data_IF_975791523745
#
_entry.id   IF_975791523745
#
_cell.length_a   1.000
_cell.length_b   1.000
_cell.length_c   1.000
_cell.angle_alpha   90.00
_cell.angle_beta   90.00
_cell.angle_gamma   90.00
#
_symmetry.space_group_name_H-M   'P 1'
#
loop_
_entity.id
_entity.type
_entity.pdbx_description
1 polymer ?
#
# COMPACT_ATOMS: atom_id res chain seq x y z
N UNK A 1 -2.86 -25.48 -3.28
CA UNK A 1 -2.66 -25.56 -1.96
C UNK A 1 -3.07 -24.46 -0.99
N UNK A 2 -3.65 -25.20 -0.08
CA UNK A 2 -4.43 -23.78 0.95
C UNK A 2 -3.38 -23.07 1.93
N UNK A 3 -3.21 -22.12 2.31
CA UNK A 3 -2.22 -20.78 2.85
C UNK A 3 -2.56 -21.68 3.95
N UNK A 4 -1.31 -21.47 4.97
CA UNK A 4 -1.31 -21.71 6.40
C UNK A 4 -1.93 -20.27 7.12
N UNK A 5 -2.78 -20.70 8.27
CA UNK A 5 -3.21 -19.46 9.42
C UNK A 5 -2.20 -18.35 9.16
N UNK A 6 -1.07 -18.75 9.99
CA UNK A 6 0.23 -17.65 10.29
C UNK A 6 0.52 -16.71 9.09
N UNK A 7 0.73 -17.19 7.76
CA UNK A 7 0.82 -17.16 6.46
C UNK A 7 -0.35 -16.17 6.20
N UNK A 8 -1.59 -16.37 6.30
CA UNK A 8 -2.44 -15.69 5.82
C UNK A 8 -2.65 -14.73 6.65
N UNK A 9 -2.47 -14.93 8.04
CA UNK A 9 -2.47 -13.07 8.99
C UNK A 9 -1.39 -12.49 8.44
N UNK A 10 -0.17 -13.18 8.28
CA UNK A 10 1.09 -12.06 7.82
C UNK A 10 0.66 -11.46 6.74
N UNK A 11 -0.21 -12.26 5.70
CA UNK A 11 -0.43 -11.16 4.26
C UNK A 11 -1.53 -10.21 4.38
N UNK A 12 -2.42 -10.61 5.27
CA UNK A 12 -3.50 -9.32 5.87
C UNK A 12 -2.97 -8.47 6.62
N UNK A 13 -2.06 -8.77 7.30
CA UNK A 13 -1.25 -7.33 8.34
C UNK A 13 -0.54 -6.46 7.13
N UNK A 14 0.32 -7.34 6.29
CA UNK A 14 1.46 -6.55 5.79
C UNK A 14 0.20 -5.81 4.51
N UNK A 15 -0.91 -6.08 4.35
CA UNK A 15 -1.54 -5.49 3.43
C UNK A 15 -1.65 -4.03 3.91
N UNK A 16 -2.56 -4.36 5.31
CA UNK A 16 -3.26 -3.11 5.99
C UNK A 16 -1.80 -2.07 6.72
N UNK A 17 -0.87 -2.62 6.54
CA UNK A 17 0.46 -1.97 7.15
C UNK A 17 0.76 -1.14 5.29
N UNK A 18 1.02 -1.71 4.56
CA UNK A 18 1.35 -1.46 3.44
C UNK A 18 0.10 0.17 2.83
N UNK A 19 -1.00 -0.36 3.53
CA UNK A 19 -1.78 1.39 3.50
C UNK A 19 -1.62 2.17 4.42
N UNK A 20 -0.83 2.23 5.37
CA UNK A 20 -0.25 2.92 5.97
C UNK A 20 0.55 3.68 5.94
N UNK A 21 2.04 2.78 5.12
CA UNK A 21 2.84 3.50 4.92
C UNK A 21 2.74 4.61 3.00
N UNK A 22 1.92 4.20 2.34
CA UNK A 22 1.92 4.41 1.16
C UNK A 22 0.71 5.55 1.31
N UNK A 23 -0.37 5.75 2.25
CA UNK A 23 -1.37 6.80 2.44
C UNK A 23 -0.19 7.85 3.18
N UNK A 24 0.56 7.79 4.10
CA UNK A 24 0.78 8.83 4.77
C UNK A 24 2.23 9.17 4.11
N UNK A 25 3.02 8.41 2.47
CA UNK A 25 3.62 8.89 1.76
C UNK A 25 2.84 9.95 0.99
N UNK A 26 2.13 9.77 0.33
CA UNK A 26 1.24 10.40 -0.41
C UNK A 26 0.72 11.18 0.21
N UNK A 27 0.48 11.72 1.73
CA UNK A 27 0.19 13.00 2.15
C UNK A 27 1.58 13.77 2.23
N UNK A 28 2.52 13.39 2.64
CA UNK A 28 3.64 13.82 2.97
C UNK A 28 4.26 14.67 1.32
N UNK A 29 3.91 13.78 0.49
CA UNK A 29 4.20 14.04 -1.13
C UNK A 29 3.69 15.71 -1.35
N UNK A 30 2.37 15.49 -1.18
CA UNK A 30 1.22 16.76 -1.07
C UNK A 30 1.86 17.94 -0.13
N UNK A 31 2.61 17.53 0.56
CA UNK A 31 2.69 18.67 1.49
C UNK A 31 4.65 19.16 1.39
N UNK A 32 4.47 18.89 -0.23
CA UNK A 32 6.19 18.76 0.01
C UNK A 32 6.98 18.55 0.95
N UNK A 33 7.00 17.68 1.82
CA UNK A 33 8.28 17.01 3.01
C UNK A 33 9.31 16.89 2.41
N UNK A 34 9.68 16.90 1.02
CA UNK A 34 10.75 16.58 0.60
C UNK A 34 11.25 18.39 -0.09
N UNK A 35 11.05 18.99 -0.54
CA UNK A 35 10.92 20.31 -0.87
C UNK A 35 11.23 20.26 -2.58
N UNK A 36 10.81 19.09 -3.19
CA UNK A 36 11.11 18.22 -4.45
C UNK A 36 9.74 18.04 -5.19
N UNK A 37 8.59 18.06 -5.03
CA UNK A 37 7.04 17.58 -5.31
C UNK A 37 6.81 18.48 -6.03
N UNK A 38 6.91 20.02 -5.89
CA UNK A 38 6.33 21.28 -6.26
C UNK A 38 7.79 22.37 -6.81
N UNK A 39 7.79 22.92 -7.72
CA UNK A 39 8.26 24.13 -8.26
C UNK A 39 7.86 25.45 -7.53
N UNK A 40 9.04 26.38 -7.81
CA UNK A 40 8.46 27.46 -7.11
C UNK A 40 6.65 28.33 -7.80
N UNK A 41 6.53 27.63 -9.22
CA UNK A 41 4.97 28.18 -9.76
C UNK A 41 4.07 27.42 -9.18
N UNK A 42 4.70 26.20 -8.39
CA UNK A 42 3.70 25.39 -7.66
C UNK A 42 3.26 24.18 -8.46
N UNK A 43 3.67 24.29 -9.91
CA UNK A 43 3.36 23.26 -10.71
C UNK A 43 4.31 22.25 -10.33
N UNK A 44 3.24 20.68 -10.29
CA UNK A 44 3.90 19.53 -9.70
C UNK A 44 5.10 19.04 -10.80
N UNK A 45 6.59 18.82 -10.31
CA UNK A 45 7.51 18.07 -10.69
C UNK A 45 7.94 16.97 -11.30
N UNK A 46 8.75 16.24 -12.16
CA UNK A 46 9.02 15.14 -12.24
C UNK A 46 9.06 14.12 -11.03
N UNK A 47 9.54 14.41 -10.11
CA UNK A 47 9.95 13.78 -8.70
C UNK A 47 8.41 13.35 -8.16
N UNK A 48 7.27 14.28 -8.15
CA UNK A 48 6.32 14.49 -7.81
C UNK A 48 5.48 13.19 -8.65
N UNK A 49 5.63 13.53 -10.17
CA UNK A 49 4.80 12.11 -11.09
C UNK A 49 5.44 10.85 -10.53
N UNK A 50 6.57 10.72 -10.69
CA UNK A 50 7.29 9.10 -10.62
C UNK A 50 6.85 8.46 -8.89
N UNK A 51 6.69 9.62 -8.02
CA UNK A 51 7.11 8.52 -6.60
C UNK A 51 5.38 8.65 -6.53
N UNK A 52 4.08 9.67 -7.35
CA UNK A 52 2.89 9.47 -6.67
C UNK A 52 2.34 8.24 -7.22
N UNK A 53 2.67 8.19 -8.92
CA UNK A 53 2.48 6.60 -9.39
C UNK A 53 3.54 5.12 -8.93
N UNK A 54 4.59 5.19 -8.04
CA UNK A 54 5.20 3.86 -7.36
C UNK A 54 4.17 3.82 -6.43
N UNK A 55 3.78 5.25 -5.43
CA UNK A 55 2.51 4.87 -4.54
C UNK A 55 1.20 4.46 -4.67
N UNK A 56 1.27 4.84 -5.52
CA UNK A 56 -0.81 3.79 -6.46
C UNK A 56 -0.40 2.90 -6.70
N UNK A 57 0.41 2.55 -7.03
CA UNK A 57 0.87 0.82 -7.94
C UNK A 57 1.17 -0.07 -6.49
N UNK A 58 1.91 0.74 -5.98
CA UNK A 58 2.48 -0.29 -4.55
C UNK A 58 1.31 -0.30 -3.54
N UNK A 59 0.34 0.43 -3.24
CA UNK A 59 -0.81 0.61 -2.75
C UNK A 59 -1.56 -0.57 -3.28
N UNK A 60 -1.96 -0.51 -4.57
CA UNK A 60 -2.77 -1.60 -5.63
C UNK A 60 -2.25 -2.75 -4.55
N UNK A 61 -1.05 -3.18 -5.28
CA UNK A 61 -0.15 -4.39 -5.10
C UNK A 61 -0.36 -5.11 -3.58
N UNK A 62 -0.29 -3.85 -2.28
CA UNK A 62 -0.59 -4.34 -1.05
C UNK A 62 -1.90 -4.44 -0.91
N UNK A 63 -2.93 -3.84 -1.33
CA UNK A 63 -4.64 -3.98 -1.49
C UNK A 63 -4.68 -5.65 -1.40
N UNK A 64 -4.06 -6.01 -3.01
CA UNK A 64 -4.24 -7.25 -3.59
C UNK A 64 -3.81 -8.13 -2.47
N UNK A 65 -2.79 -7.94 -1.89
CA UNK A 65 -1.95 -8.86 -1.22
C UNK A 65 -2.74 -8.96 0.27
N UNK A 66 -2.97 -8.19 1.01
CA UNK A 66 -4.03 -8.45 1.65
C UNK A 66 -5.56 -8.78 2.13
N UNK A 67 -5.88 -8.64 0.61
CA UNK A 67 -7.05 -9.42 0.07
C UNK A 67 -6.45 -10.87 -0.10
N UNK A 68 -5.65 -11.18 -0.51
CA UNK A 68 -5.60 -12.64 -0.91
C UNK A 68 -4.99 -13.21 0.84
N UNK A 69 -4.71 -12.52 1.96
CA UNK A 69 -4.68 -12.90 3.24
C UNK A 69 -6.13 -13.27 3.72
N UNK A 70 -6.89 -12.12 3.70
CA UNK A 70 -8.10 -12.25 4.27
C UNK A 70 -9.23 -13.28 3.62
N UNK A 71 -8.96 -13.67 2.20
CA UNK A 71 -9.23 -14.68 1.66
C UNK A 71 -9.19 -15.83 2.02
N UNK A 72 -7.43 -16.04 2.70
CA UNK A 72 -7.06 -17.33 3.50
C UNK A 72 -7.71 -17.64 5.18
N UNK A 73 -7.75 -16.85 5.34
CA UNK A 73 -8.01 -16.94 6.77
C UNK A 73 -10.02 -16.90 6.62
N UNK A 74 -10.98 -16.67 5.70
CA UNK A 74 -12.03 -16.61 5.64
C UNK A 74 -12.24 -18.28 4.96
N UNK A 75 -11.33 -18.71 4.39
CA UNK A 75 -11.49 -20.21 3.97
C UNK A 75 -11.01 -20.91 4.91
N UNK A 76 -10.08 -20.72 5.74
CA UNK A 76 -10.00 -21.71 6.86
C UNK A 76 -10.56 -21.98 7.74
N UNK A 77 -11.93 -20.43 8.41
CA UNK A 77 -12.72 -20.68 9.11
C UNK A 77 -13.67 -21.58 8.60
N UNK A 78 -13.80 -21.79 7.79
CA UNK A 78 -15.23 -22.40 6.77
C UNK A 78 -15.07 -24.28 7.24
N UNK A 79 -13.72 -24.22 7.50
CA UNK A 79 -12.92 -25.58 8.02
C UNK A 79 -12.48 -26.39 9.54
N UNK A 80 -12.51 -24.89 9.90
CA UNK A 80 -12.51 -25.50 11.24
C UNK A 80 -13.72 -25.45 11.93
#
# INVERSE_FOLDING_TARGET
MKLSRPVSWFLLAFGVWSWFIWITFVKNLWKDGSGLAFDDAGDPTGYFWVHLTLAVVSFVLGTVVGTIGFRGLRALRRTS
#
